data_IF_283425184076
#
_entry.id   IF_283425184076
#
_cell.length_a   1.000
_cell.length_b   1.000
_cell.length_c   1.000
_cell.angle_alpha   90.00
_cell.angle_beta   90.00
_cell.angle_gamma   90.00
#
_symmetry.space_group_name_H-M   'P 1'
#
loop_
_entity.id
_entity.type
_entity.pdbx_description
1 polymer ?
#
# COMPACT_ATOMS: atom_id res chain seq x y z
N UNK A 1 -27.45 -0.10 6.48
CA UNK A 1 -27.32 0.97 7.45
C UNK A 1 -25.85 1.44 7.10
N UNK A 2 -26.10 2.74 7.75
CA UNK A 2 -24.82 3.74 7.78
C UNK A 2 -24.16 3.42 8.57
N UNK A 3 -22.86 3.64 8.39
CA UNK A 3 -21.83 3.56 9.47
C UNK A 3 -21.07 4.36 9.98
N UNK A 4 -20.73 4.88 11.29
CA UNK A 4 -19.67 5.66 11.48
C UNK A 4 -18.35 5.25 10.90
N UNK A 5 -17.59 5.82 10.77
CA UNK A 5 -16.22 5.51 10.10
C UNK A 5 -14.89 6.80 10.09
N UNK A 6 -14.18 6.08 10.97
CA UNK A 6 -12.60 6.77 11.29
C UNK A 6 -12.17 6.59 10.41
N UNK A 7 -11.37 7.47 9.49
CA UNK A 7 -10.18 7.70 9.11
C UNK A 7 -8.98 8.04 9.37
N UNK A 8 -7.98 7.03 9.67
CA UNK A 8 -6.52 7.90 10.12
C UNK A 8 -5.47 8.31 9.25
N UNK A 9 -5.46 9.58 8.55
CA UNK A 9 -4.67 10.09 7.46
C UNK A 9 -5.90 10.60 6.14
N UNK A 10 -5.26 12.32 6.38
CA UNK A 10 -6.26 12.83 5.27
C UNK A 10 -4.99 13.43 4.28
N UNK A 11 -4.45 11.89 4.02
CA UNK A 11 -3.79 12.15 2.52
C UNK A 11 -4.80 11.79 1.20
N UNK A 12 -4.39 11.13 -0.21
CA UNK A 12 -5.14 11.44 -0.82
C UNK A 12 -6.38 9.94 -0.96
N UNK A 13 -5.26 9.34 -0.87
CA UNK A 13 -5.97 7.88 -0.46
C UNK A 13 -7.22 8.20 0.55
N UNK A 14 -6.65 8.65 1.60
CA UNK A 14 -7.97 8.18 2.81
C UNK A 14 -8.69 9.58 2.63
N UNK A 15 -8.44 11.05 1.77
CA UNK A 15 -9.75 11.70 1.65
C UNK A 15 -10.58 11.38 0.46
N UNK A 16 -9.61 10.52 -0.48
CA UNK A 16 -10.80 10.15 -1.18
C UNK A 16 -11.90 8.86 -0.73
N UNK A 17 -10.68 8.29 0.08
CA UNK A 17 -12.13 6.90 0.79
C UNK A 17 -13.41 7.36 1.52
N UNK A 18 -12.79 8.64 2.32
CA UNK A 18 -13.80 9.27 2.93
C UNK A 18 -14.98 9.75 2.04
N UNK A 19 -14.58 10.70 1.47
CA UNK A 19 -15.51 11.28 0.20
C UNK A 19 -16.50 10.36 -0.61
N UNK A 20 -15.86 9.15 -1.25
CA UNK A 20 -16.83 8.21 -1.30
C UNK A 20 -17.82 7.26 -0.32
N UNK A 21 -17.16 7.35 0.55
CA UNK A 21 -18.16 6.45 1.58
C UNK A 21 -19.46 7.38 2.10
N UNK A 22 -18.91 9.04 2.27
CA UNK A 22 -19.83 9.97 2.56
C UNK A 22 -20.76 9.96 1.32
N UNK A 23 -20.39 9.31 0.21
CA UNK A 23 -21.36 9.96 -0.90
C UNK A 23 -21.97 8.17 -0.71
N UNK A 24 -22.02 8.18 -0.19
CA UNK A 24 -22.42 6.24 0.00
C UNK A 24 -23.53 6.48 0.91
N UNK A 25 -23.42 7.58 1.79
CA UNK A 25 -24.19 7.52 3.19
C UNK A 25 -23.96 7.68 4.22
N UNK A 26 -22.82 7.22 4.45
CA UNK A 26 -21.90 6.57 6.04
C UNK A 26 -21.43 8.05 6.39
N UNK A 27 -21.09 8.00 7.96
CA UNK A 27 -20.72 8.87 8.61
C UNK A 27 -19.04 9.21 8.90
N UNK A 28 -18.44 10.09 8.38
CA UNK A 28 -17.28 10.34 8.64
C UNK A 28 -16.48 10.95 9.31
N UNK A 29 -15.21 10.57 9.82
CA UNK A 29 -14.50 11.03 10.93
C UNK A 29 -13.45 11.36 9.98
N UNK A 30 -12.09 12.20 9.97
CA UNK A 30 -11.36 12.17 9.27
C UNK A 30 -10.14 12.59 10.15
N UNK A 31 -9.04 11.74 10.29
CA UNK A 31 -7.99 12.83 11.27
C UNK A 31 -6.52 12.45 10.68
N UNK A 32 -5.76 13.66 10.86
CA UNK A 32 -4.24 13.93 10.76
C UNK A 32 -3.36 14.49 11.85
N UNK A 33 -2.06 13.56 11.79
CA UNK A 33 -1.45 14.25 12.41
C UNK A 33 -1.10 16.05 12.59
N UNK A 34 -1.69 16.49 11.49
CA UNK A 34 -1.59 17.72 11.89
C UNK A 34 -2.52 18.55 11.97
N UNK A 35 -3.43 18.23 12.67
CA UNK A 35 -4.89 18.71 13.37
C UNK A 35 -4.33 18.97 14.78
N UNK A 36 -3.48 18.33 15.21
CA UNK A 36 -3.01 18.40 16.57
C UNK A 36 -3.58 17.41 17.60
N UNK A 37 -4.60 16.95 17.32
CA UNK A 37 -5.61 16.36 17.86
C UNK A 37 -5.00 15.13 18.61
N UNK A 38 -5.58 14.05 19.21
CA UNK A 38 -5.41 13.25 20.02
C UNK A 38 -6.06 12.25 18.79
N UNK A 39 -5.52 10.98 18.59
CA UNK A 39 -6.48 9.91 17.63
C UNK A 39 -7.47 9.04 18.57
N UNK A 40 -7.38 8.80 19.52
CA UNK A 40 -7.99 8.42 20.72
C UNK A 40 -9.62 8.59 20.90
N UNK A 41 -9.64 10.08 20.05
CA UNK A 41 -10.95 10.56 20.25
C UNK A 41 -11.84 10.25 18.99
N UNK A 42 -11.24 9.31 17.97
CA UNK A 42 -12.23 9.10 17.20
C UNK A 42 -12.36 7.34 17.11
N UNK A 43 -12.15 6.70 18.45
CA UNK A 43 -12.63 5.45 18.90
C UNK A 43 -14.12 5.53 19.64
N UNK A 44 -14.33 6.76 19.72
CA UNK A 44 -15.57 6.95 19.85
C UNK A 44 -16.68 7.11 19.19
N UNK A 45 -17.72 6.58 19.34
CA UNK A 45 -18.65 6.02 18.02
C UNK A 45 -18.62 5.79 17.03
N UNK A 46 -17.28 5.07 16.66
CA UNK A 46 -16.76 4.61 15.60
C UNK A 46 -16.96 2.88 15.38
N UNK A 47 -17.69 2.52 14.18
CA UNK A 47 -18.10 1.08 13.70
C UNK A 47 -17.19 0.58 12.87
N UNK A 48 -16.29 1.23 12.16
CA UNK A 48 -15.10 0.94 11.70
C UNK A 48 -14.08 1.81 11.65
N UNK A 49 -12.84 1.41 12.15
CA UNK A 49 -11.75 2.18 11.69
C UNK A 49 -11.06 2.23 10.21
N UNK A 50 -10.61 2.88 9.90
CA UNK A 50 -9.90 3.00 8.60
C UNK A 50 -8.19 3.43 8.69
N UNK A 51 -6.98 2.70 8.48
CA UNK A 51 -5.76 3.61 8.23
C UNK A 51 -5.28 3.46 6.73
N UNK A 52 -5.46 4.97 6.31
CA UNK A 52 -4.82 5.34 5.60
C UNK A 52 -3.72 6.45 5.17
N UNK A 53 -2.72 5.60 6.07
CA UNK A 53 -1.43 6.66 6.98
C UNK A 53 -0.11 5.68 6.12
N UNK A 54 0.78 6.58 5.84
CA UNK A 54 2.03 5.91 5.28
C UNK A 54 2.59 4.88 6.31
N UNK A 55 3.62 4.41 5.78
CA UNK A 55 3.81 2.83 6.91
C UNK A 55 4.73 3.74 7.72
N UNK A 56 5.33 4.82 7.62
CA UNK A 56 6.37 5.08 8.68
C UNK A 56 5.69 5.49 9.95
N UNK A 57 3.98 5.44 9.80
CA UNK A 57 2.66 6.33 10.85
C UNK A 57 2.51 4.87 11.36
N UNK A 58 2.47 4.13 10.71
CA UNK A 58 1.54 2.43 11.40
C UNK A 58 1.81 2.26 13.02
N UNK A 59 3.18 2.44 13.51
CA UNK A 59 3.73 1.67 14.57
C UNK A 59 3.40 2.89 15.68
N UNK A 60 3.30 3.55 15.40
CA UNK A 60 3.33 5.11 16.76
C UNK A 60 1.78 5.47 16.60
N UNK A 61 0.94 5.19 15.68
CA UNK A 61 -0.57 5.22 16.43
C UNK A 61 -0.99 3.84 16.69
N UNK A 62 -0.67 3.01 16.41
CA UNK A 62 -0.76 1.38 17.19
C UNK A 62 -0.61 1.80 18.60
N UNK A 63 0.18 2.18 18.62
CA UNK A 63 0.90 1.83 20.29
C UNK A 63 0.26 2.83 20.85
N UNK A 64 -0.52 4.14 20.12
CA UNK A 64 -0.63 5.54 20.94
C UNK A 64 -2.69 4.40 20.99
N UNK A 65 -2.73 3.87 20.13
CA UNK A 65 -4.51 3.67 19.82
C UNK A 65 -4.91 2.51 20.39
N UNK A 66 -4.14 1.71 20.69
CA UNK A 66 -3.85 0.36 21.68
C UNK A 66 -4.49 -0.09 22.85
N UNK A 67 -4.10 1.56 24.08
CA UNK A 67 -4.79 1.15 25.35
C UNK A 67 -5.99 1.68 25.38
N UNK A 68 -6.80 2.41 24.12
CA UNK A 68 -8.00 2.61 24.15
C UNK A 68 -9.17 1.85 23.39
N UNK A 69 -8.57 0.87 22.35
CA UNK A 69 -9.26 0.36 21.51
C UNK A 69 -10.46 -0.35 21.81
N UNK A 70 -11.41 -0.12 21.28
CA UNK A 70 -12.77 -1.09 22.06
C UNK A 70 -12.57 -2.91 21.48
N UNK A 71 -12.65 -3.50 22.26
CA UNK A 71 -12.86 -5.17 21.53
C UNK A 71 -13.25 -5.39 20.74
N UNK A 72 -14.09 -4.97 20.11
CA UNK A 72 -15.22 -4.84 18.86
C UNK A 72 -14.88 -4.43 17.54
N UNK A 73 -13.87 -3.60 17.98
CA UNK A 73 -13.92 -2.30 16.67
C UNK A 73 -12.94 -3.25 15.56
N UNK A 74 -13.45 -3.05 14.59
CA UNK A 74 -12.60 -3.79 13.38
C UNK A 74 -11.63 -2.62 12.43
N UNK A 75 -10.85 -3.31 11.75
CA UNK A 75 -9.59 -1.66 11.30
C UNK A 75 -9.78 -2.23 9.84
N UNK A 76 -9.40 -1.58 9.08
CA UNK A 76 -9.30 -1.84 7.40
C UNK A 76 -8.13 -0.95 7.39
N UNK A 77 -6.88 -1.83 7.00
CA UNK A 77 -5.65 -1.01 6.55
C UNK A 77 -5.59 -1.12 5.12
N UNK A 78 -5.29 0.08 5.12
CA UNK A 78 -4.67 0.69 3.70
C UNK A 78 -3.76 1.13 3.30
N UNK A 79 -2.44 0.94 4.21
CA UNK A 79 -1.15 1.27 4.31
C UNK A 79 -0.42 0.05 3.59
N UNK A 80 0.39 0.57 2.73
CA UNK A 80 1.39 -0.60 1.41
C UNK A 80 2.81 -0.20 2.35
N UNK A 81 3.35 -1.33 1.71
CA UNK A 81 4.94 -1.46 2.48
C UNK A 81 5.61 -2.19 3.57
N UNK A 82 6.01 -2.52 3.78
CA UNK A 82 6.70 -2.90 4.61
C UNK A 82 7.93 -2.30 5.60
N UNK A 83 7.23 -2.21 6.97
CA UNK A 83 8.14 -1.65 8.12
C UNK A 83 9.75 -1.95 8.21
N UNK A 84 10.58 -1.12 8.47
CA UNK A 84 11.92 -0.99 8.05
C UNK A 84 12.16 -1.77 9.19
N UNK A 85 11.93 -1.27 10.54
CA UNK A 85 12.29 -1.48 12.10
C UNK A 85 12.07 -3.19 12.12
N UNK A 86 10.36 -3.61 12.02
CA UNK A 86 9.68 -4.85 12.04
C UNK A 86 9.85 -5.17 11.77
N UNK A 87 10.37 -5.74 9.98
CA UNK A 87 9.75 -5.95 9.40
C UNK A 87 8.89 -7.03 8.70
N UNK A 88 7.95 -5.94 9.01
CA UNK A 88 6.61 -6.75 8.61
C UNK A 88 5.65 -5.77 8.25
N UNK A 89 4.20 -6.04 7.58
CA UNK A 89 3.07 -5.21 6.93
C UNK A 89 2.55 -4.44 8.01
N UNK A 90 1.93 -3.35 7.64
CA UNK A 90 0.92 -2.41 8.47
C UNK A 90 -0.33 -3.31 8.97
N UNK A 91 -0.82 -4.65 8.82
CA UNK A 91 -1.39 -5.06 9.28
C UNK A 91 -1.46 -5.99 10.38
N UNK A 92 0.23 -6.82 10.28
CA UNK A 92 0.76 -7.34 11.07
C UNK A 92 1.08 -6.00 12.01
N UNK A 93 2.22 -4.93 12.01
CA UNK A 93 2.04 -4.46 13.39
C UNK A 93 0.27 -3.70 13.79
N UNK A 94 -0.43 -3.43 13.37
CA UNK A 94 -1.84 -3.35 13.76
C UNK A 94 -1.83 -5.27 14.69
N UNK A 95 -1.86 -5.97 13.95
CA UNK A 95 -2.37 -7.27 15.21
C UNK A 95 -1.34 -6.99 16.05
N UNK A 96 0.00 -7.18 16.55
CA UNK A 96 0.84 -6.70 17.27
C UNK A 96 0.50 -5.99 18.45
N UNK A 97 0.20 -5.14 18.15
CA UNK A 97 -0.36 -3.78 18.93
C UNK A 97 -1.81 -4.25 19.75
N UNK A 98 -2.81 -4.40 18.67
CA UNK A 98 -4.50 -4.91 18.85
C UNK A 98 -4.81 -6.06 19.10
N UNK A 99 -3.99 -7.20 20.03
CA UNK A 99 -4.40 -8.78 19.90
C UNK A 99 -5.72 -9.03 19.62
N UNK A 100 -6.13 -9.64 18.91
CA UNK A 100 -7.43 -10.43 19.18
C UNK A 100 -8.34 -9.17 18.28
N UNK A 101 -8.11 -8.17 17.36
CA UNK A 101 -8.80 -7.01 16.71
C UNK A 101 -8.80 -7.92 15.63
N UNK A 102 -10.28 -7.49 14.98
CA UNK A 102 -10.58 -8.23 13.85
C UNK A 102 -10.11 -7.21 12.75
N UNK A 103 -8.97 -7.37 11.63
CA UNK A 103 -8.09 -6.67 10.77
C UNK A 103 -8.51 -7.04 9.60
N UNK A 104 -9.06 -6.09 8.20
CA UNK A 104 -9.15 -6.69 7.12
C UNK A 104 -7.92 -5.61 6.23
N UNK A 105 -7.35 -5.85 5.07
CA UNK A 105 -6.92 -5.02 4.15
C UNK A 105 -7.28 -4.33 3.07
N UNK A 106 -7.23 -3.71 2.89
CA UNK A 106 -7.84 -2.76 1.42
C UNK A 106 -6.83 -2.44 0.49
N UNK A 107 -6.66 -3.47 -1.17
CA UNK A 107 -5.61 -3.24 -1.96
C UNK A 107 -6.36 -3.25 -3.16
N UNK A 108 -5.17 -3.03 -4.39
CA UNK A 108 -5.99 -3.37 -5.79
C UNK A 108 -5.50 -1.96 -6.69
N UNK A 109 -5.79 -1.79 -7.73
CA UNK A 109 -5.03 -0.76 -8.73
C UNK A 109 -6.29 0.56 -8.28
N UNK A 110 -5.63 1.03 -7.23
CA UNK A 110 -6.66 2.19 -6.99
C UNK A 110 -5.76 3.43 -6.57
N UNK A 111 -5.92 4.24 -7.90
CA UNK A 111 -4.92 5.66 -8.17
C UNK A 111 -5.94 6.61 -7.61
N UNK A 112 -5.96 7.42 -6.72
CA UNK A 112 -7.16 8.47 -5.65
C UNK A 112 -7.49 9.29 -6.59
N UNK A 113 -6.73 10.11 -7.66
CA UNK A 113 -6.81 11.14 -8.53
C UNK A 113 -8.03 10.26 -9.97
N UNK A 114 -7.99 9.18 -10.24
CA UNK A 114 -9.11 8.54 -11.41
C UNK A 114 -10.52 8.65 -10.31
N UNK A 115 -10.25 8.05 -9.02
CA UNK A 115 -11.28 7.94 -8.31
C UNK A 115 -12.23 9.31 -8.13
N UNK A 116 -11.25 10.03 -7.62
CA UNK A 116 -11.93 11.69 -7.39
C UNK A 116 -12.55 12.10 -8.70
N UNK A 117 -12.11 11.79 -9.83
CA UNK A 117 -12.50 12.04 -11.19
C UNK A 117 -14.12 11.57 -11.59
N UNK A 118 -14.18 9.91 -10.72
CA UNK A 118 -15.24 9.58 -10.72
C UNK A 118 -15.28 7.96 -11.84
N UNK A 119 -13.99 8.19 -12.13
CA UNK A 119 -13.02 6.93 -13.29
C UNK A 119 -13.57 5.65 -12.18
N UNK A 120 -14.10 4.58 -12.67
CA UNK A 120 -14.21 2.72 -12.22
C UNK A 120 -12.94 2.91 -11.50
N UNK A 121 -12.78 2.04 -10.75
CA UNK A 121 -12.15 1.12 -10.05
C UNK A 121 -12.60 -0.34 -9.44
N UNK A 122 -11.63 -1.43 -8.86
CA UNK A 122 -11.71 -2.26 -8.32
C UNK A 122 -10.90 -2.47 -7.62
N UNK A 123 -11.00 -2.76 -5.98
CA UNK A 123 -10.12 -2.97 -4.92
C UNK A 123 -10.48 -4.53 -4.46
N UNK A 124 -9.63 -4.99 -3.75
CA UNK A 124 -9.88 -6.28 -3.00
C UNK A 124 -10.11 -6.08 -1.10
N UNK A 125 -10.91 -6.30 -0.68
CA UNK A 125 -11.13 -6.42 0.87
C UNK A 125 -10.31 -7.78 0.90
N UNK A 126 -9.24 -8.06 1.62
CA UNK A 126 -8.47 -9.26 2.32
C UNK A 126 -8.78 -9.67 3.98
N UNK A 127 -8.84 -10.42 4.41
CA UNK A 127 -8.60 -11.06 5.62
C UNK A 127 -8.94 -12.35 5.54
N UNK A 128 -8.56 -13.05 7.35
CA UNK A 128 -8.32 -14.64 7.52
C UNK A 128 -9.82 -14.55 7.82
N UNK A 129 -10.28 -13.09 8.88
CA UNK A 129 -12.28 -13.64 8.78
C UNK A 129 -12.74 -13.19 7.14
N UNK A 130 -12.96 -14.59 6.75
CA UNK A 130 -14.21 -14.29 5.54
C UNK A 130 -15.89 -13.41 6.00
N UNK A 131 -15.70 -13.56 6.95
CA UNK A 131 -16.96 -13.18 7.74
C UNK A 131 -16.91 -11.44 7.37
N UNK A 132 -16.06 -10.74 8.64
CA UNK A 132 -15.55 -9.42 8.11
C UNK A 132 -15.23 -9.14 6.72
N UNK A 133 -14.63 -9.85 6.07
CA UNK A 133 -14.00 -9.74 4.24
C UNK A 133 -15.51 -9.13 3.58
N UNK A 134 -16.19 -10.23 3.91
CA UNK A 134 -18.06 -10.01 3.06
C UNK A 134 -18.97 -9.02 3.43
N UNK A 135 -18.79 -8.55 5.26
CA UNK A 135 -19.48 -7.85 5.94
C UNK A 135 -18.97 -6.50 5.33
N UNK A 136 -17.54 -6.12 5.35
CA UNK A 136 -17.24 -5.00 4.59
C UNK A 136 -17.33 -4.76 3.35
N UNK A 137 -17.49 -6.03 2.56
CA UNK A 137 -17.41 -5.64 1.33
C UNK A 137 -19.24 -5.11 1.04
N UNK A 138 -19.94 -6.01 1.87
CA UNK A 138 -21.36 -5.76 1.43
C UNK A 138 -21.66 -3.86 1.92
N UNK A 139 -20.85 -3.47 3.40
CA UNK A 139 -21.39 -2.05 3.66
C UNK A 139 -20.50 -1.04 2.99
N UNK A 140 -19.22 -1.40 2.36
CA UNK A 140 -18.71 -0.48 2.03
C UNK A 140 -18.85 0.13 0.57
N UNK A 141 -19.87 -0.32 0.10
CA UNK A 141 -20.01 0.07 -1.95
C UNK A 141 -20.37 0.84 -1.97
N UNK A 142 -19.52 1.62 -3.32
CA UNK A 142 -19.58 2.84 -3.15
C UNK A 142 -19.63 2.97 -5.08
N UNK A 143 -20.17 3.77 -5.74
CA UNK A 143 -21.10 4.09 -7.19
C UNK A 143 -19.26 3.67 -8.12
N UNK A 144 -18.32 4.26 -7.88
CA UNK A 144 -17.01 4.04 -8.96
C UNK A 144 -15.99 3.27 -8.27
N UNK A 145 -16.46 2.25 -7.10
CA UNK A 145 -15.36 1.33 -6.47
C UNK A 145 -16.25 0.15 -6.20
N UNK A 146 -15.76 -1.00 -6.88
CA UNK A 146 -16.44 -1.89 -7.33
C UNK A 146 -15.00 -3.36 -6.22
N UNK A 147 -16.05 -3.93 -5.11
CA UNK A 147 -15.27 -4.69 -3.83
C UNK A 147 -15.35 -5.98 -4.25
N UNK A 148 -14.09 -6.66 -4.14
CA UNK A 148 -14.10 -8.25 -4.11
C UNK A 148 -13.38 -8.51 -2.58
N UNK A 149 -13.62 -9.72 -2.32
CA UNK A 149 -13.00 -10.60 -1.00
C UNK A 149 -11.73 -11.25 -1.75
N UNK A 150 -10.71 -11.97 -0.95
CA UNK A 150 -9.53 -12.75 -0.55
C UNK A 150 -9.54 -13.02 0.61
N UNK A 151 -9.23 -14.32 0.96
CA UNK A 151 -8.87 -14.86 2.33
C UNK A 151 -7.61 -14.96 2.34
N UNK A 152 -6.59 -13.89 2.01
CA UNK A 152 -5.38 -14.27 1.71
C UNK A 152 -4.80 -12.52 1.91
N UNK A 153 -4.63 -12.22 3.73
CA UNK A 153 -4.62 -10.74 3.85
C UNK A 153 -2.77 -10.47 3.48
N UNK A 154 -2.17 -11.83 3.91
CA UNK A 154 -0.49 -11.69 3.88
C UNK A 154 -0.31 -11.38 1.99
N UNK A 155 -0.55 -12.01 1.47
CA UNK A 155 -0.31 -12.15 0.36
C UNK A 155 -0.64 -11.03 -0.26
N UNK A 156 -1.66 -10.03 -0.22
CA UNK A 156 -2.43 -9.07 -0.83
C UNK A 156 -1.79 -7.76 0.23
N UNK A 157 -0.92 -8.11 1.34
CA UNK A 157 -0.13 -7.08 1.56
C UNK A 157 1.57 -7.23 0.99
N UNK A 158 1.61 -8.15 0.65
CA UNK A 158 3.14 -8.34 0.23
C UNK A 158 2.95 -8.15 -0.84
N UNK A 159 1.90 -7.90 -2.24
CA UNK A 159 1.95 -7.85 -3.30
C UNK A 159 1.53 -6.33 -3.38
N UNK A 160 0.94 -5.46 -2.71
CA UNK A 160 0.93 -4.03 -2.75
C UNK A 160 2.17 -3.33 -1.66
N UNK A 161 2.87 -4.16 -1.31
CA UNK A 161 4.03 -3.80 -0.56
C UNK A 161 5.19 -3.45 -1.87
N UNK A 162 5.29 -4.78 -2.23
CA UNK A 162 6.50 -4.63 -3.49
C UNK A 162 6.46 -4.36 -4.95
N UNK A 163 5.32 -4.23 -5.52
CA UNK A 163 4.55 -3.16 -6.70
C UNK A 163 5.10 -2.06 -6.35
N UNK A 164 5.23 -1.55 -5.41
CA UNK A 164 6.00 0.03 -5.36
C UNK A 164 7.19 0.37 -6.03
N UNK A 165 7.78 -0.99 -5.30
CA UNK A 165 9.47 -0.70 -5.87
C UNK A 165 9.70 -0.97 -7.11
N UNK A 166 8.74 -2.21 -7.56
CA UNK A 166 8.57 -2.66 -9.34
C UNK A 166 8.44 -1.27 -9.90
N UNK A 167 7.44 -0.31 -9.35
CA UNK A 167 7.13 0.63 -10.36
C UNK A 167 8.07 1.95 -10.05
N UNK A 168 8.80 1.92 -9.14
CA UNK A 168 10.45 2.52 -9.19
C UNK A 168 10.80 2.52 -10.43
N UNK A 169 11.40 0.90 -10.45
CA UNK A 169 12.01 0.40 -11.36
C UNK A 169 11.45 0.39 -13.39
N UNK A 170 9.80 0.69 -13.27
CA UNK A 170 9.22 0.67 -14.28
C UNK A 170 9.53 2.54 -14.70
N UNK A 171 9.53 3.42 -13.98
CA UNK A 171 9.76 5.12 -14.06
C UNK A 171 11.10 5.01 -14.53
N UNK A 172 12.51 3.91 -14.05
CA UNK A 172 13.69 4.42 -14.52
C UNK A 172 14.00 4.16 -15.80
N UNK A 173 13.24 2.60 -15.87
CA UNK A 173 13.24 2.42 -17.36
C UNK A 173 12.54 2.87 -18.76
N UNK A 174 11.67 3.85 -18.43
CA UNK A 174 11.02 5.01 -19.02
C UNK A 174 11.35 6.20 -19.27
N UNK A 175 12.16 6.76 -18.00
CA UNK A 175 13.21 7.37 -18.18
C UNK A 175 14.53 7.57 -18.94
N UNK A 176 15.08 6.05 -18.62
CA UNK A 176 15.91 6.08 -19.81
C UNK A 176 15.54 5.57 -21.30
N UNK A 177 14.36 5.87 -21.70
CA UNK A 177 13.72 5.64 -22.85
C UNK A 177 13.95 3.67 -23.32
N UNK A 178 14.04 3.16 -22.89
CA UNK A 178 14.64 1.68 -23.03
C UNK A 178 13.06 0.71 -23.52
N UNK A 179 12.57 1.36 -23.43
CA UNK A 179 11.23 1.18 -24.99
C UNK A 179 10.37 0.21 -24.10
N UNK A 180 9.24 -0.50 -24.95
CA UNK A 180 8.16 -1.30 -24.12
C UNK A 180 8.45 -2.59 -23.82
N UNK A 181 9.40 -3.52 -24.75
CA UNK A 181 10.23 -4.73 -24.83
C UNK A 181 10.84 -5.10 -23.42
N UNK A 182 11.93 -3.77 -23.38
CA UNK A 182 12.13 -3.79 -21.57
C UNK A 182 11.43 -3.39 -20.42
N UNK A 183 10.48 -2.60 -20.30
CA UNK A 183 9.53 -2.37 -19.66
C UNK A 183 8.52 -3.56 -19.44
N UNK A 184 8.26 -4.65 -20.29
CA UNK A 184 6.74 -5.58 -20.46
C UNK A 184 7.94 -6.86 -19.46
N UNK A 185 9.27 -7.22 -19.85
CA UNK A 185 10.07 -8.03 -19.38
C UNK A 185 10.18 -7.72 -17.93
N UNK A 186 10.85 -6.41 -17.55
CA UNK A 186 11.10 -5.99 -15.76
C UNK A 186 9.77 -6.23 -15.34
N UNK A 187 8.42 -5.62 -15.82
CA UNK A 187 7.39 -5.93 -15.16
C UNK A 187 7.10 -7.60 -15.19
N UNK A 188 7.25 -8.31 -15.95
CA UNK A 188 7.10 -10.09 -15.45
C UNK A 188 7.76 -10.49 -14.76
N UNK A 189 9.36 -10.00 -14.93
CA UNK A 189 10.04 -10.55 -13.77
C UNK A 189 10.01 -9.77 -12.31
N UNK A 190 9.50 -8.61 -12.55
CA UNK A 190 9.02 -7.88 -11.16
C UNK A 190 7.68 -8.67 -10.54
N UNK A 191 7.15 -9.35 -11.25
CA UNK A 191 6.10 -10.38 -10.62
C UNK A 191 6.35 -11.07 -10.15
N UNK A 192 7.59 -12.05 -10.74
CA UNK A 192 8.02 -13.09 -10.21
C UNK A 192 8.43 -12.78 -9.13
N UNK A 193 9.11 -11.49 -8.75
CA UNK A 193 10.22 -11.32 -7.27
C UNK A 193 8.54 -11.30 -6.22
N UNK A 194 7.85 -10.38 -6.69
CA UNK A 194 6.54 -11.01 -5.49
C UNK A 194 5.71 -11.78 -5.74
N UNK A 195 6.05 -12.47 -6.72
CA UNK A 195 5.50 -13.77 -5.83
C UNK A 195 6.06 -14.39 -5.22
N UNK A 196 7.74 -14.63 -5.48
CA UNK A 196 8.62 -15.02 -4.31
C UNK A 196 8.49 -14.46 -2.94
N UNK A 197 7.88 -13.09 -2.97
CA UNK A 197 7.44 -12.44 -1.42
C UNK A 197 6.22 -13.14 -0.56
N UNK A 198 5.75 -13.00 -1.72
CA UNK A 198 4.07 -13.82 -1.22
C UNK A 198 4.08 -14.88 -0.71
N UNK A 199 5.10 -16.20 -1.47
CA UNK A 199 5.22 -17.23 -0.91
C UNK A 199 5.66 -17.16 0.46
N UNK A 200 7.36 -16.91 0.29
CA UNK A 200 7.58 -16.61 1.63
C UNK A 200 7.42 -16.30 3.02
N UNK A 201 6.06 -15.64 2.77
CA UNK A 201 5.48 -14.78 3.95
C UNK A 201 4.45 -15.53 4.26
N UNK A 202 4.26 -16.92 3.21
CA UNK A 202 3.32 -17.76 3.55
C UNK A 202 1.90 -17.37 2.72
N UNK A 203 1.89 -16.14 1.87
CA UNK A 203 0.78 -15.94 0.79
C UNK A 203 0.45 -17.34 0.07
N UNK A 204 -0.56 -16.55 -0.53
CA UNK A 204 -1.36 -17.94 -1.75
C UNK A 204 -0.77 -17.48 -2.96
N UNK A 205 -0.22 -18.37 -3.89
CA UNK A 205 0.60 -17.74 -4.96
C UNK A 205 -1.22 -17.17 -6.05
N UNK A 206 -2.21 -17.45 -5.87
CA UNK A 206 -2.93 -17.23 -6.37
C UNK A 206 -3.26 -15.57 -6.34
N UNK A 207 -2.87 -15.17 -5.40
CA UNK A 207 -3.47 -13.87 -5.07
C UNK A 207 -2.37 -12.54 -6.15
N UNK A 208 -1.28 -13.36 -6.39
CA UNK A 208 -0.60 -12.43 -7.30
C UNK A 208 -0.94 -11.93 -8.26
N UNK A 209 -2.10 -12.76 -9.12
CA UNK A 209 -2.30 -12.50 -10.49
C UNK A 209 -3.77 -11.94 -10.46
N UNK A 210 -4.33 -11.53 -9.06
CA UNK A 210 -5.58 -10.75 -8.57
C UNK A 210 -5.12 -9.26 -8.63
N UNK A 211 -6.28 -8.63 -8.02
CA UNK A 211 -6.36 -6.82 -7.96
C UNK A 211 -5.18 -6.31 -7.36
N UNK A 212 -4.90 -7.06 -6.16
CA UNK A 212 -3.90 -6.34 -5.24
C UNK A 212 -2.53 -6.80 -6.11
N UNK A 213 -1.91 -7.69 -6.53
CA UNK A 213 -0.87 -8.14 -7.20
C UNK A 213 -1.01 -6.87 -8.74
N UNK A 214 -1.32 -8.05 -9.78
CA UNK A 214 -1.05 -7.99 -11.22
C UNK A 214 -1.56 -6.88 -11.47
N UNK A 215 -3.03 -6.69 -10.88
CA UNK A 215 -4.03 -5.51 -11.30
C UNK A 215 -3.22 -4.18 -10.76
N UNK A 216 -2.71 -4.53 -9.28
CA UNK A 216 -2.34 -2.93 -8.91
C UNK A 216 -0.54 -2.85 -9.67
N UNK A 217 -0.03 -3.68 -9.86
CA UNK A 217 1.38 -3.29 -10.55
C UNK A 217 1.12 -2.95 -11.72
N UNK A 218 0.09 -3.20 -12.65
CA UNK A 218 -0.32 -2.84 -14.01
C UNK A 218 -0.63 -1.05 -13.96
N UNK A 219 -1.48 -1.07 -13.10
CA UNK A 219 -1.81 0.55 -12.80
C UNK A 219 -0.95 1.23 -12.15
N UNK A 220 -0.10 0.79 -11.36
CA UNK A 220 1.13 1.85 -10.88
C UNK A 220 2.54 2.03 -11.93
N UNK A 221 2.65 0.88 -12.58
CA UNK A 221 3.89 0.72 -13.40
C UNK A 221 3.82 1.84 -14.72
N UNK A 222 2.21 1.84 -15.17
CA UNK A 222 1.72 2.21 -15.93
C UNK A 222 1.69 4.02 -16.18
N UNK A 223 1.17 4.56 -15.29
CA UNK A 223 0.56 5.83 -14.70
C UNK A 223 1.53 6.85 -14.24
N UNK A 224 1.32 8.18 -14.51
CA UNK A 224 2.16 9.48 -14.21
C UNK A 224 1.42 9.53 -12.67
N UNK A 225 0.18 9.64 -12.50
CA UNK A 225 -0.06 9.46 -11.26
C UNK A 225 -0.04 8.65 -9.95
N UNK A 226 1.12 7.59 -10.59
CA UNK A 226 2.19 6.84 -9.55
C UNK A 226 2.81 7.65 -8.94
N UNK A 227 2.94 8.11 -7.45
CA UNK A 227 4.48 8.88 -7.21
C UNK A 227 5.75 7.74 -7.61
N UNK A 228 5.70 6.76 -7.11
CA UNK A 228 7.04 5.92 -7.09
C UNK A 228 7.11 5.72 -8.94
N UNK A 229 5.89 5.88 -9.52
CA UNK A 229 6.67 5.70 -10.86
C UNK A 229 7.19 6.81 -11.15
N UNK A 230 6.65 8.07 -10.83
CA UNK A 230 7.43 9.56 -10.96
C UNK A 230 8.69 9.76 -10.72
N UNK A 231 8.62 8.96 -9.04
CA UNK A 231 10.27 8.94 -8.52
C UNK A 231 11.23 8.27 -9.29
N UNK A 232 11.26 7.50 -9.97
CA UNK A 232 11.72 6.36 -10.79
C UNK A 232 12.15 7.57 -11.84
N UNK A 233 11.53 7.96 -12.63
CA UNK A 233 11.98 8.99 -13.76
C UNK A 233 12.33 10.20 -13.41
N UNK A 234 12.47 10.19 -12.38
CA UNK A 234 13.20 11.82 -11.52
C UNK A 234 14.43 11.04 -11.68
N UNK A 235 15.04 9.51 -10.98
CA UNK A 235 16.44 8.80 -10.64
C UNK A 235 16.57 9.08 -12.12
N UNK A 236 15.98 8.29 -12.79
CA UNK A 236 16.59 8.70 -14.75
C UNK A 236 17.07 9.65 -15.16
N UNK A 237 16.83 10.90 -14.32
CA UNK A 237 17.24 12.18 -15.00
C UNK A 237 18.07 12.71 -14.20
N UNK A 238 18.94 11.15 -13.68
CA UNK A 238 20.15 11.74 -12.51
C UNK A 238 19.83 13.23 -11.42
N UNK A 239 18.73 13.24 -10.93
CA UNK A 239 18.10 13.17 -9.38
C UNK A 239 18.78 12.23 -8.25
N UNK A 240 19.58 12.41 -7.77
CA UNK A 240 19.39 11.49 -6.07
C UNK A 240 17.98 11.94 -5.83
N UNK A 241 18.03 10.35 -4.63
CA UNK A 241 17.29 10.45 -3.60
C UNK A 241 16.05 11.28 -3.11
N UNK A 242 17.32 12.04 -2.55
CA UNK A 242 16.74 13.40 -1.64
C UNK A 242 15.95 14.18 -2.68
N UNK A 243 16.60 14.90 -3.89
CA UNK A 243 16.19 15.79 -4.79
C UNK A 243 15.05 15.07 -5.29
N UNK A 244 14.89 13.88 -5.71
CA UNK A 244 13.81 13.16 -6.03
C UNK A 244 12.57 13.17 -5.46
N UNK A 245 12.72 12.51 -3.80
CA UNK A 245 11.80 12.96 -3.03
C UNK A 245 11.11 14.31 -2.90
N UNK A 246 11.45 15.29 -2.99
CA UNK A 246 11.20 16.69 -3.14
C UNK A 246 11.05 17.22 -4.11
N UNK A 247 11.38 16.85 -5.00
CA UNK A 247 10.32 17.20 -6.38
C UNK A 247 9.03 16.51 -6.56
N UNK A 248 8.97 15.61 -5.78
CA UNK A 248 7.70 14.89 -5.79
C UNK A 248 6.23 15.38 -4.44
N UNK A 249 6.93 16.12 -3.80
CA UNK A 249 6.80 16.65 -2.75
C UNK A 249 5.56 15.68 -1.97
N UNK A 250 5.25 14.85 -1.82
CA UNK A 250 4.20 13.48 -0.90
C UNK A 250 5.42 12.30 -0.90
N UNK A 251 4.90 11.67 0.13
CA UNK A 251 5.30 10.60 0.27
C UNK A 251 5.62 9.46 -0.69
N UNK A 252 6.61 9.00 -0.97
CA UNK A 252 6.97 7.77 -2.25
C UNK A 252 7.48 6.24 -1.11
N UNK A 253 6.45 5.47 -1.06
CA UNK A 253 6.92 4.08 -0.51
C UNK A 253 7.77 3.45 -1.10
N UNK A 254 7.98 3.12 -2.19
CA UNK A 254 9.41 2.23 -2.95
C UNK A 254 10.78 2.47 -1.97
N UNK A 255 10.98 3.02 -1.93
CA UNK A 255 12.18 3.30 -1.38
C UNK A 255 12.67 2.40 -0.16
N UNK A 256 11.79 2.74 1.38
CA UNK A 256 11.76 2.45 1.74
C UNK A 256 11.38 1.34 2.27
N UNK A 257 10.56 0.54 1.03
CA UNK A 257 9.72 -1.26 0.69
C UNK A 257 11.00 -1.70 0.57
N UNK A 258 11.55 -0.90 -0.52
CA UNK A 258 12.87 -1.38 -1.37
C UNK A 258 14.01 -2.16 -0.45
N UNK A 259 14.39 -1.32 0.71
CA UNK A 259 15.30 -1.34 1.63
C UNK A 259 14.90 -2.20 2.71
N UNK A 260 14.01 -2.06 3.31
CA UNK A 260 13.34 -3.23 4.14
C UNK A 260 12.91 -4.91 3.78
N UNK A 261 12.87 -4.78 2.43
CA UNK A 261 12.61 -6.09 1.75
C UNK A 261 13.72 -6.71 1.35
N UNK A 262 14.71 -5.59 1.13
CA UNK A 262 15.88 -6.76 1.31
C UNK A 262 16.70 -7.21 2.64
N UNK A 263 16.40 -6.35 3.28
CA UNK A 263 16.81 -7.36 4.60
C UNK A 263 16.14 -8.11 5.32
N UNK A 264 15.13 -7.96 4.56
CA UNK A 264 14.03 -9.63 5.12
C UNK A 264 14.54 -10.21 3.88
N UNK A 265 14.70 -10.62 2.69
CA UNK A 265 15.40 -11.28 1.84
C UNK A 265 16.74 -12.04 2.73
N UNK A 266 17.52 -11.14 2.73
CA UNK A 266 19.29 -11.41 3.36
C UNK A 266 18.92 -12.77 4.54
N UNK A 267 17.98 -12.03 5.65
CA UNK A 267 17.86 -12.93 6.72
C UNK A 267 17.07 -14.07 6.62
N UNK A 268 16.61 -14.34 5.02
CA UNK A 268 16.08 -15.75 4.46
C UNK A 268 17.14 -16.37 3.75
N UNK A 269 17.38 -15.92 2.79
CA UNK A 269 18.74 -16.15 1.85
C UNK A 269 17.17 -15.92 0.69
N UNK A 270 16.73 -15.29 0.05
CA UNK A 270 15.71 -15.10 -0.55
C UNK A 270 16.12 -14.36 -1.68
N UNK A 271 16.44 -14.30 -3.46
CA UNK A 271 16.90 -13.39 -3.90
C UNK A 271 15.54 -12.53 -4.82
N UNK A 272 16.28 -11.23 -5.13
CA UNK A 272 14.98 -10.07 -5.34
C UNK A 272 15.94 -9.55 -6.48
N UNK A 273 16.30 -9.57 -7.38
CA UNK A 273 17.66 -9.29 -8.29
C UNK A 273 16.95 -7.46 -8.64
N UNK A 274 15.47 -7.37 -9.09
CA UNK A 274 15.20 -6.11 -9.20
C UNK A 274 15.11 -5.35 -8.36
N UNK A 275 14.74 -5.70 -7.00
CA UNK A 275 14.78 -4.67 -5.94
C UNK A 275 16.40 -4.74 -5.31
N UNK A 276 17.04 -5.64 -5.66
CA UNK A 276 18.49 -5.17 -5.40
C UNK A 276 19.00 -4.24 -6.34
N UNK A 277 18.78 -4.44 -7.54
CA UNK A 277 19.35 -3.28 -8.74
C UNK A 277 18.59 -1.76 -7.86
N UNK A 278 17.36 -1.56 -7.47
CA UNK A 278 16.72 -0.81 -7.26
C UNK A 278 17.37 -0.03 -6.18
N UNK A 279 18.08 -0.70 -5.11
CA UNK A 279 18.41 -0.14 -3.72
C UNK A 279 20.05 -0.01 -4.17
N UNK A 280 20.63 -0.75 -5.22
CA UNK A 280 22.04 -0.15 -5.38
C UNK A 280 21.89 1.24 -6.02
N UNK A 281 21.25 1.38 -6.82
CA UNK A 281 21.07 2.85 -7.41
C UNK A 281 20.53 3.92 -6.19
N UNK A 282 19.68 3.46 -5.88
CA UNK A 282 19.55 4.31 -4.39
C UNK A 282 20.41 4.28 -3.49
N UNK A 283 21.65 3.72 -3.09
CA UNK A 283 22.45 3.83 -2.10
C UNK A 283 23.87 4.29 -3.19
N UNK A 284 23.75 4.87 -4.42
CA UNK A 284 24.57 5.42 -5.63
C UNK A 284 25.82 4.68 -5.80
N UNK A 285 25.38 3.16 -5.47
CA UNK A 285 26.78 1.89 -6.43
C UNK A 285 26.77 2.29 -7.66
N UNK A 286 25.98 2.60 -8.83
CA UNK A 286 25.78 2.66 -9.46
C UNK A 286 24.81 3.96 -9.99
N UNK A 287 24.92 4.49 -11.28
CA UNK A 287 24.15 5.15 -12.04
C UNK A 287 23.02 4.62 -12.72
N UNK A 288 21.63 5.51 -12.79
CA UNK A 288 20.38 4.89 -13.98
C UNK A 288 20.85 3.73 -15.21
N UNK A 289 21.77 4.19 -15.91
CA UNK A 289 22.15 3.82 -17.20
C UNK A 289 22.69 2.15 -16.69
N UNK A 290 23.38 1.71 -15.32
CA UNK A 290 24.01 0.85 -15.08
C UNK A 290 23.06 -0.33 -14.80
N UNK A 291 22.02 0.17 -14.17
CA UNK A 291 21.24 -0.68 -13.31
C UNK A 291 20.17 -1.34 -14.08
#
# INVERSE_FOLDING_TARGET
MALRISVLGRGAWGSTLARLWSDSGHQLQVWSRRDGNDPATLLHDCDLMVSAVAMAGVADLAARLAPHWPRDLPLLSCSKGIDPDALCSAAQLWQRHLPGAAIAVLSGPNLATELEQGLPAASVIASSDQALALRLQKQLVAPHLRLYTNGDPIGTEAAGALKNVMAVAAGISDGLGLGANAKASLLCRGLAEIGTLIGALGGRSSTLYGLAGLGDLLATANSELSRNYRFGLRLAEGCDETEALQRIGATVEGPSTARAVLRLAAAHGWRLPITEQVVGLLSGEFDATRA
#
